data_IF_307615170901
#
_entry.id   IF_307615170901
#
_cell.length_a   1.000
_cell.length_b   1.000
_cell.length_c   1.000
_cell.angle_alpha   90.00
_cell.angle_beta   90.00
_cell.angle_gamma   90.00
#
_symmetry.space_group_name_H-M   'P 1'
#
loop_
_entity.id
_entity.type
_entity.pdbx_description
1 polymer ?
#
# COMPACT_ATOMS: atom_id res chain seq x y z
N UNK A 1 8.33 27.93 -10.40
CA UNK A 1 9.01 26.45 -9.66
C UNK A 1 8.61 26.59 -8.44
N UNK A 2 7.93 25.57 -8.19
CA UNK A 2 7.50 25.29 -6.72
C UNK A 2 8.42 24.54 -5.98
N UNK A 3 8.28 24.98 -4.81
CA UNK A 3 9.05 23.63 -3.45
C UNK A 3 7.90 22.91 -2.75
N UNK A 4 8.31 21.74 -3.44
CA UNK A 4 7.63 20.62 -2.42
C UNK A 4 8.21 19.14 -1.80
N UNK A 5 7.65 19.18 -0.58
CA UNK A 5 8.26 18.04 -0.06
C UNK A 5 8.19 16.07 -0.20
N UNK A 6 8.92 15.52 -0.14
CA UNK A 6 8.24 14.00 -0.36
C UNK A 6 7.21 13.72 0.37
N UNK A 7 6.82 14.07 1.56
CA UNK A 7 5.74 13.95 2.27
C UNK A 7 4.58 14.77 1.42
N UNK A 8 4.26 15.81 1.26
CA UNK A 8 3.97 16.09 0.06
C UNK A 8 3.26 15.40 -0.42
N UNK A 9 4.46 15.06 -1.43
CA UNK A 9 4.06 14.26 -2.59
C UNK A 9 3.66 12.75 -1.96
N UNK A 10 4.10 11.97 -1.22
CA UNK A 10 3.47 11.04 -0.86
C UNK A 10 2.30 10.92 -0.12
N UNK A 11 1.58 11.72 0.16
CA UNK A 11 0.03 12.58 0.76
C UNK A 11 -0.47 12.44 -1.03
N UNK A 12 -0.30 13.49 -1.72
CA UNK A 12 -0.63 13.65 -2.83
C UNK A 12 -1.00 12.00 -3.70
N UNK A 13 -0.51 11.58 -3.60
CA UNK A 13 0.12 9.98 -4.07
C UNK A 13 -0.84 8.75 -3.15
N UNK A 14 -1.14 9.11 -1.64
CA UNK A 14 -2.04 7.94 -1.31
C UNK A 14 -3.50 9.23 -1.62
N UNK A 15 -3.61 10.14 -2.06
CA UNK A 15 -4.68 10.50 -2.17
C UNK A 15 -5.54 10.05 -3.59
N UNK A 16 -4.76 10.08 -4.18
CA UNK A 16 -5.14 9.84 -5.70
C UNK A 16 -5.14 7.98 -5.56
N UNK A 17 -4.42 7.66 -5.22
CA UNK A 17 -4.98 5.96 -4.73
C UNK A 17 -6.00 5.56 -4.05
N UNK A 18 -6.73 6.32 -3.30
CA UNK A 18 -7.65 6.43 -2.48
C UNK A 18 -9.17 6.85 -3.42
N UNK A 19 -8.88 7.76 -4.19
CA UNK A 19 -10.14 8.00 -5.29
C UNK A 19 -9.72 7.27 -6.83
N UNK A 20 -8.89 6.45 -6.97
CA UNK A 20 -8.65 5.60 -8.21
C UNK A 20 -9.72 4.24 -7.58
N UNK A 21 -9.35 4.10 -6.11
CA UNK A 21 -10.14 2.52 -5.88
C UNK A 21 -11.73 2.78 -5.63
N UNK A 22 -12.02 4.21 -5.02
CA UNK A 22 -13.55 4.27 -4.11
C UNK A 22 -14.09 5.04 -5.42
N UNK A 23 -13.41 5.66 -6.03
CA UNK A 23 -14.16 6.42 -7.46
C UNK A 23 -14.57 6.17 -8.63
N UNK A 24 -13.27 5.23 -9.03
CA UNK A 24 -12.97 4.77 -10.87
C UNK A 24 -13.13 3.27 -10.34
N UNK A 25 -13.47 2.69 -9.69
CA UNK A 25 -12.90 1.25 -9.87
C UNK A 25 -11.55 0.66 -10.32
N UNK A 26 -10.46 1.70 -10.13
CA UNK A 26 -9.23 1.56 -10.77
C UNK A 26 -8.15 0.61 -10.01
N UNK A 27 -8.50 -0.01 -9.59
CA UNK A 27 -7.30 -0.87 -8.29
C UNK A 27 -6.15 -1.09 -8.42
N UNK A 28 -5.49 -1.28 -10.16
CA UNK A 28 -4.23 -1.77 -10.33
C UNK A 28 -3.44 -0.25 -10.07
N UNK A 29 -3.68 1.01 -10.76
CA UNK A 29 -3.01 2.28 -10.42
C UNK A 29 -3.12 2.53 -9.19
N UNK A 30 -4.05 2.49 -8.37
CA UNK A 30 -4.10 2.49 -6.91
C UNK A 30 -2.93 1.77 -5.88
N UNK A 31 -2.13 0.67 -6.36
CA UNK A 31 -1.80 -0.65 -6.05
C UNK A 31 -0.22 0.41 -5.95
N UNK A 32 -0.09 1.11 -7.50
CA UNK A 32 1.18 1.56 -7.81
C UNK A 32 0.96 2.55 -6.70
N UNK A 33 0.01 3.59 -6.84
CA UNK A 33 0.57 5.27 -6.23
C UNK A 33 0.26 4.74 -4.77
N UNK A 34 -0.37 3.42 -4.11
CA UNK A 34 -0.42 3.48 -2.53
C UNK A 34 1.53 2.67 -2.46
N UNK A 35 1.75 2.37 -3.25
CA UNK A 35 2.99 1.65 -2.82
C UNK A 35 4.05 2.70 -2.99
N UNK A 36 4.39 3.74 -3.78
CA UNK A 36 4.96 4.41 -3.83
C UNK A 36 4.77 5.34 -2.76
N UNK A 37 3.53 5.63 -1.96
CA UNK A 37 3.20 6.45 -0.82
C UNK A 37 3.57 5.42 0.36
N UNK A 38 3.84 4.47 0.33
CA UNK A 38 4.01 3.80 1.82
C UNK A 38 5.52 3.51 1.64
N UNK A 39 6.13 3.56 0.74
CA UNK A 39 7.57 3.87 0.70
C UNK A 39 8.22 5.28 1.24
N UNK A 40 7.59 6.07 0.81
CA UNK A 40 8.16 7.54 1.13
C UNK A 40 7.65 7.73 2.53
N UNK A 41 6.49 7.51 3.13
CA UNK A 41 6.32 7.65 4.38
C UNK A 41 6.89 6.61 5.66
N UNK A 42 7.03 5.39 4.92
CA UNK A 42 8.13 4.64 5.96
C UNK A 42 9.55 4.75 5.91
N UNK A 43 10.24 5.51 5.05
CA UNK A 43 11.76 5.81 5.29
C UNK A 43 11.98 6.78 6.25
N UNK A 44 11.15 7.83 6.82
CA UNK A 44 11.61 8.32 8.19
C UNK A 44 11.37 7.14 9.35
N UNK A 45 10.49 6.56 9.30
CA UNK A 45 9.89 5.59 10.63
C UNK A 45 10.97 4.27 10.44
N UNK A 46 11.71 4.13 9.71
CA UNK A 46 12.59 2.87 9.49
C UNK A 46 12.44 1.96 10.66
N UNK A 47 12.52 1.29 11.59
CA UNK A 47 12.03 0.03 11.99
C UNK A 47 10.60 -0.02 12.39
N UNK A 48 10.04 1.22 12.92
CA UNK A 48 8.20 1.42 13.18
C UNK A 48 7.48 1.30 12.05
N UNK A 49 8.34 1.53 10.74
CA UNK A 49 7.46 1.34 9.62
C UNK A 49 6.32 0.30 9.20
N UNK A 50 5.58 0.23 9.13
CA UNK A 50 4.53 -0.81 8.48
C UNK A 50 4.73 -2.26 8.09
N UNK A 51 5.48 -1.78 6.89
CA UNK A 51 6.25 -3.05 6.56
C UNK A 51 7.40 -3.86 6.77
N UNK A 52 8.12 -2.87 7.80
CA UNK A 52 8.52 -3.94 8.92
C UNK A 52 8.54 -4.55 9.96
N UNK A 53 7.12 -4.11 10.95
CA UNK A 53 6.43 -4.47 11.73
C UNK A 53 6.47 -6.13 11.29
N UNK A 54 5.14 -5.81 10.00
CA UNK A 54 4.61 -7.27 9.66
C UNK A 54 6.04 -8.33 9.08
N UNK A 55 6.79 -7.80 8.90
CA UNK A 55 7.59 -8.83 8.47
C UNK A 55 8.78 -9.17 9.31
N UNK A 56 8.66 -8.42 10.47
CA UNK A 56 9.37 -9.20 11.61
C UNK A 56 8.44 -10.37 12.78
N UNK A 57 6.63 -9.86 12.43
CA UNK A 57 5.59 -10.67 12.93
C UNK A 57 5.15 -11.49 12.34
N UNK A 58 4.87 -11.43 11.45
CA UNK A 58 3.96 -12.15 10.53
C UNK A 58 4.71 -13.40 10.19
N UNK A 59 6.01 -13.80 9.84
CA UNK A 59 6.77 -14.66 9.28
C UNK A 59 7.29 -15.88 10.12
N UNK A 60 7.49 -15.40 11.40
CA UNK A 60 7.42 -16.05 12.75
C UNK A 60 6.28 -16.77 13.47
N UNK A 61 4.84 -16.05 13.18
CA UNK A 61 3.75 -17.14 13.43
C UNK A 61 3.49 -17.69 12.73
N UNK A 62 3.67 -17.66 11.29
CA UNK A 62 3.34 -18.58 10.18
C UNK A 62 4.43 -19.28 9.96
N UNK A 63 5.84 -19.71 10.72
CA UNK A 63 6.95 -20.65 10.13
C UNK A 63 7.38 -20.34 8.80
N UNK A 64 7.52 -19.21 8.39
CA UNK A 64 7.88 -18.96 7.68
C UNK A 64 8.89 -18.46 7.19
N UNK A 65 9.96 -18.33 6.02
CA UNK A 65 10.57 -17.59 5.54
C UNK A 65 10.55 -15.91 5.83
N UNK A 66 11.50 -14.86 6.50
CA UNK A 66 10.67 -13.72 6.13
C UNK A 66 10.76 -13.18 4.56
N UNK A 67 11.84 -13.34 3.71
CA UNK A 67 12.22 -13.51 2.41
C UNK A 67 10.99 -13.92 1.22
N UNK A 68 10.59 -14.84 2.11
CA UNK A 68 9.81 -15.70 0.67
C UNK A 68 8.44 -15.21 1.45
N UNK A 69 8.16 -14.70 2.58
CA UNK A 69 7.11 -13.93 2.51
C UNK A 69 6.70 -12.61 1.94
N UNK A 70 8.17 -11.74 2.11
CA UNK A 70 8.15 -10.49 1.34
C UNK A 70 7.23 -10.70 0.03
N UNK A 71 8.02 -11.43 -0.87
CA UNK A 71 8.19 -11.70 -1.95
C UNK A 71 6.62 -12.39 -2.68
N UNK A 72 6.30 -13.32 -1.73
CA UNK A 72 4.85 -14.20 -2.61
C UNK A 72 3.87 -13.41 -1.72
N UNK A 73 3.77 -12.72 -0.45
CA UNK A 73 2.54 -12.49 -0.09
C UNK A 73 2.20 -10.75 0.33
N UNK A 74 3.50 -10.25 0.14
CA UNK A 74 3.33 -8.42 0.37
C UNK A 74 3.52 -7.65 -0.64
N UNK A 75 4.60 -8.04 -1.36
CA UNK A 75 5.10 -7.30 -2.58
C UNK A 75 5.09 -8.31 -4.49
N UNK A 76 3.89 -9.05 -4.13
CA UNK A 76 4.33 -9.79 -5.34
C UNK A 76 3.33 -8.90 -6.55
N UNK A 77 2.30 -8.94 -5.93
CA UNK A 77 1.18 -8.09 -6.93
C UNK A 77 1.49 -6.26 -7.29
N UNK A 78 2.13 -6.22 -6.04
CA UNK A 78 3.10 -4.37 -6.99
C UNK A 78 4.19 -4.60 -7.65
N UNK A 79 5.17 -5.56 -7.04
CA UNK A 79 6.05 -5.92 -8.47
C UNK A 79 5.70 -6.90 -10.05
N UNK A 80 4.36 -7.33 -9.70
CA UNK A 80 3.94 -7.64 -11.09
C UNK A 80 3.51 -6.87 -11.77
N UNK A 81 3.02 -5.99 -11.15
CA UNK A 81 2.20 -4.43 -11.61
C UNK A 81 3.37 -3.50 -12.41
N UNK A 82 4.98 -3.88 -11.86
CA UNK A 82 5.50 -3.17 -12.08
C UNK A 82 7.23 -3.40 -13.02
N UNK A 83 6.93 -4.72 -13.22
CA UNK A 83 7.81 -5.49 -14.03
C UNK A 83 7.25 -6.78 -14.63
N UNK A 84 8.00 -6.53 -15.78
CA UNK A 84 7.58 -7.82 -16.48
C UNK A 84 8.85 -8.74 -16.65
N UNK A 85 8.33 -9.89 -15.57
CA UNK A 85 9.18 -10.73 -15.92
C UNK A 85 9.72 -11.86 -17.15
N UNK A 86 10.61 -12.37 -17.18
CA UNK A 86 11.81 -12.72 -18.51
C UNK A 86 10.64 -13.94 -18.63
N UNK A 87 10.12 -14.86 -17.98
CA UNK A 87 9.52 -15.81 -17.83
C UNK A 87 8.12 -15.88 -17.69
N UNK A 88 7.36 -15.08 -17.33
CA UNK A 88 6.23 -15.19 -17.35
C UNK A 88 5.39 -14.45 -18.37
N UNK A 89 4.13 -15.54 -18.66
CA UNK A 89 3.22 -14.89 -19.73
C UNK A 89 2.46 -14.40 -19.69
N UNK A 90 2.73 -12.89 -18.93
CA UNK A 90 1.89 -11.65 -18.63
C UNK A 90 0.46 -11.75 -18.33
N UNK A 91 0.59 -13.11 -17.09
CA UNK A 91 -0.92 -13.56 -16.45
C UNK A 91 -0.92 -13.89 -14.81
N UNK A 92 -2.01 -13.16 -14.06
CA UNK A 92 -1.95 -13.56 -13.10
C UNK A 92 -2.89 -13.67 -12.57
N UNK A 93 -3.30 -14.79 -11.27
CA UNK A 93 -4.86 -14.35 -10.67
C UNK A 93 -4.38 -13.56 -9.34
N UNK A 94 -4.64 -12.74 -9.56
CA UNK A 94 -4.99 -11.41 -8.67
C UNK A 94 -6.02 -11.37 -8.18
N UNK A 95 -6.38 -10.83 -6.61
CA UNK A 95 -7.60 -10.15 -6.38
C UNK A 95 -7.13 -8.31 -6.23
N UNK A 96 -7.05 -7.67 -7.22
CA UNK A 96 -6.63 -6.48 -7.86
C UNK A 96 -7.34 -5.56 -5.79
N UNK A 97 -8.71 -5.67 -6.46
CA UNK A 97 -9.42 -4.86 -4.97
C UNK A 97 -9.01 -5.01 -3.31
N UNK A 98 -8.65 -6.13 -3.14
CA UNK A 98 -8.11 -6.67 -1.35
C UNK A 98 -6.84 -6.30 -1.91
N UNK A 99 -5.91 -6.51 -2.75
CA UNK A 99 -4.55 -5.79 -2.93
C UNK A 99 -4.24 -4.47 -2.57
N UNK A 100 -5.11 -3.36 -3.31
CA UNK A 100 -5.42 -1.94 -3.38
C UNK A 100 -5.79 -2.02 -1.95
N UNK A 101 -6.48 -2.44 -1.31
CA UNK A 101 -7.21 -1.85 -0.15
C UNK A 101 -5.78 -1.95 0.78
N UNK A 102 -4.75 -3.80 0.74
CA UNK A 102 -4.40 -4.05 1.68
C UNK A 102 -2.80 -2.58 1.45
N UNK A 103 -2.56 -2.06 -0.03
CA UNK A 103 -1.56 -1.59 0.32
C UNK A 103 -1.99 0.21 0.57
N UNK A 104 -3.13 0.22 0.69
CA UNK A 104 -3.63 2.19 1.20
C UNK A 104 -3.47 2.17 2.60
N UNK A 105 -4.29 0.82 3.52
CA UNK A 105 -3.86 0.77 4.85
C UNK A 105 -2.36 0.70 4.95
N UNK A 106 -1.43 0.01 4.56
CA UNK A 106 -0.33 -0.03 4.84
C UNK A 106 0.43 1.57 4.71
N UNK A 107 -0.14 2.10 3.67
CA UNK A 107 0.43 3.45 3.71
C UNK A 107 -0.04 4.39 4.29
N UNK A 108 -1.61 4.11 4.55
CA UNK A 108 -2.10 5.14 6.16
C UNK A 108 -1.19 5.11 7.20
N UNK A 109 -0.86 3.58 7.29
CA UNK A 109 -0.28 3.45 8.56
C UNK A 109 1.14 3.67 8.69
N UNK A 110 1.64 4.13 7.80
CA UNK A 110 2.81 4.93 7.48
C UNK A 110 2.80 6.71 7.91
N UNK A 111 1.69 6.79 7.18
CA UNK A 111 1.08 8.43 6.99
C UNK A 111 0.86 8.94 8.67
N UNK A 112 -0.01 8.34 9.19
CA UNK A 112 -0.30 8.37 10.65
C UNK A 112 1.01 9.01 11.74
N UNK A 113 1.64 8.76 11.76
CA UNK A 113 2.64 8.97 12.61
C UNK A 113 3.68 10.11 11.86
N UNK A 114 3.46 10.75 10.46
CA UNK A 114 4.23 11.77 9.85
C UNK A 114 3.07 12.71 9.87
N UNK A 115 2.36 13.03 10.08
CA UNK A 115 1.10 14.10 10.00
C UNK A 115 0.41 14.58 11.42
N UNK A 116 -0.05 15.55 11.67
CA UNK A 116 -0.34 16.28 12.87
C UNK A 116 -2.39 16.28 12.32
N UNK A 117 -2.65 15.74 11.25
CA UNK A 117 -3.99 15.36 10.85
C UNK A 117 -4.11 14.46 9.66
N UNK A 118 -4.74 13.82 9.10
CA UNK A 118 -5.24 12.88 7.93
C UNK A 118 -5.76 13.87 7.01
N UNK A 119 -5.78 13.52 5.86
CA UNK A 119 -6.06 13.93 4.28
C UNK A 119 -7.73 13.66 4.22
N UNK A 120 -8.21 14.29 3.60
CA UNK A 120 -10.01 14.26 3.66
C UNK A 120 -9.90 13.00 2.93
N UNK A 121 -9.35 12.53 2.18
CA UNK A 121 -9.68 11.08 1.20
C UNK A 121 -8.61 9.79 2.41
N UNK A 122 -7.76 10.37 3.16
CA UNK A 122 -7.45 9.04 4.21
C UNK A 122 -8.47 9.37 5.56
N UNK A 123 -9.70 10.53 5.55
CA UNK A 123 -10.64 10.29 6.56
C UNK A 123 -11.46 9.64 5.56
N UNK A 124 -11.77 9.95 4.58
CA UNK A 124 -12.88 8.94 3.36
C UNK A 124 -12.71 7.56 3.73
N UNK A 125 -11.31 6.73 3.29
CA UNK A 125 -11.27 5.97 3.24
C UNK A 125 -10.96 4.70 4.55
N UNK A 126 -10.93 5.56 5.72
CA UNK A 126 -10.96 5.11 7.38
C UNK A 126 -12.50 4.45 7.67
N UNK A 127 -13.37 5.39 6.91
CA UNK A 127 -14.74 5.52 7.16
C UNK A 127 -15.50 4.43 6.33
N UNK A 128 -14.71 4.31 5.16
CA UNK A 128 -15.19 3.12 4.11
C UNK A 128 -14.63 1.83 4.57
N UNK A 129 -13.73 1.33 5.30
CA UNK A 129 -12.45 0.48 5.49
C UNK A 129 -14.06 -0.58 6.48
N UNK A 130 -14.49 -0.43 7.48
CA UNK A 130 -15.11 -1.05 7.68
C UNK A 130 -16.24 -1.76 7.20
N UNK A 131 -16.96 -1.03 6.05
CA UNK A 131 -18.23 -1.90 5.17
C UNK A 131 -17.65 -2.74 3.98
N UNK A 132 -16.44 -2.51 3.99
CA UNK A 132 -15.65 -3.62 3.20
C UNK A 132 -15.47 -4.54 3.89
N UNK A 133 -14.95 -5.31 4.91
CA UNK A 133 -14.84 -5.95 5.64
C UNK A 133 -16.25 -6.83 6.28
N UNK A 134 -17.35 -6.14 6.12
CA UNK A 134 -18.52 -6.75 5.90
C UNK A 134 -18.92 -7.44 4.92
N UNK A 135 -18.47 -7.06 3.62
CA UNK A 135 -19.54 -7.30 2.32
C UNK A 135 -18.25 -8.22 1.90
N UNK A 136 -17.22 -8.45 1.98
CA UNK A 136 -15.67 -9.16 1.73
C UNK A 136 -15.74 -10.51 2.68
#
# INVERSE_FOLDING_TARGET
MQNVSKLEVAEEQLDWAIRLLLDHNAPAPAITLAGAAEELFGRPLKAEAAFRIVMETVPKKLHMDPKTYSQKHLNYTRNWLKHWGDKEDGHADIDLYAEAVTLILRALANYIPNTKALSNEALRFTKWLPKYFQSA
#
